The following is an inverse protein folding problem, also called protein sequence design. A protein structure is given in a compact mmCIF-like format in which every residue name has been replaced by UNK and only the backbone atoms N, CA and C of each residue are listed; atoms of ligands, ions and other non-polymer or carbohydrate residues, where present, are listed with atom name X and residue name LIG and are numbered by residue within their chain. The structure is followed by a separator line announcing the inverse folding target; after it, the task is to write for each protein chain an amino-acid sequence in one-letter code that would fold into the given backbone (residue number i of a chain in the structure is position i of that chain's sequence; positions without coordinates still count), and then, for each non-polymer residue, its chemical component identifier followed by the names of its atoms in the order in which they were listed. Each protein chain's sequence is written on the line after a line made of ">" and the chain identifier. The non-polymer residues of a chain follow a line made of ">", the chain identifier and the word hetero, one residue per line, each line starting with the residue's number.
data_IF_707651274405
#
_entry.id   IF_707651274405
#
_cell.length_a   1.000
_cell.length_b   1.000
_cell.length_c   1.000
_cell.angle_alpha   90.00
_cell.angle_beta   90.00
_cell.angle_gamma   90.00
#
_symmetry.space_group_name_H-M   'P 1'
#
loop_
_entity.id
_entity.type
_entity.pdbx_description
1 polymer ?
#
# COMPACT_ATOMS: atom_id res chain seq x y z
N UNK A 1 -20.47 2.37 -6.49
CA UNK A 1 -18.72 1.98 -6.66
C UNK A 1 -18.68 0.03 -6.30
N UNK A 2 -19.04 0.35 -5.37
CA UNK A 2 -18.44 -1.11 -4.57
C UNK A 2 -19.66 -2.79 -5.58
N UNK A 3 -20.88 -2.07 -5.92
CA UNK A 3 -21.81 -2.68 -6.75
C UNK A 3 -21.13 -3.20 -8.30
N UNK A 4 -20.61 -1.68 -8.41
CA UNK A 4 -19.89 -1.80 -10.20
C UNK A 4 -18.01 -2.30 -9.92
N UNK A 5 -17.67 -2.65 -9.10
CA UNK A 5 -16.67 -3.45 -8.72
C UNK A 5 -17.35 -4.87 -8.86
N UNK A 6 -17.78 -5.40 -7.85
CA UNK A 6 -18.30 -6.75 -7.82
C UNK A 6 -19.31 -6.85 -9.73
N UNK A 7 -19.71 -6.43 -10.16
CA UNK A 7 -20.35 -6.83 -11.07
C UNK A 7 -19.10 -7.08 -11.92
N UNK A 8 -18.45 -6.32 -12.41
CA UNK A 8 -17.17 -6.09 -13.30
C UNK A 8 -16.38 -7.38 -13.12
N UNK A 9 -15.79 -8.11 -11.78
CA UNK A 9 -15.10 -9.05 -11.49
C UNK A 9 -16.06 -9.95 -11.45
N UNK A 10 -17.17 -10.61 -11.66
CA UNK A 10 -17.90 -11.35 -11.93
C UNK A 10 -17.66 -11.94 -13.54
N UNK A 11 -17.42 -11.19 -14.27
CA UNK A 11 -16.99 -10.73 -15.90
C UNK A 11 -15.45 -10.60 -15.98
N UNK A 12 -14.73 -11.15 -15.08
CA UNK A 12 -13.28 -11.17 -15.61
C UNK A 12 -12.94 -12.59 -16.47
N UNK A 13 -12.50 -11.86 -17.69
CA UNK A 13 -11.86 -12.69 -19.27
C UNK A 13 -11.42 -14.26 -18.91
N UNK A 14 -11.11 -14.60 -17.29
CA UNK A 14 -10.54 -15.66 -17.23
C UNK A 14 -11.98 -17.01 -17.58
N UNK A 15 -12.88 -16.57 -17.67
CA UNK A 15 -14.41 -17.22 -17.87
C UNK A 15 -14.36 -17.28 -19.55
N UNK A 16 -14.23 -16.17 -20.17
CA UNK A 16 -14.38 -16.28 -21.40
C UNK A 16 -13.13 -17.09 -22.32
N UNK A 17 -12.01 -16.94 -21.97
CA UNK A 17 -11.02 -17.73 -21.97
C UNK A 17 -11.17 -19.49 -21.22
N UNK A 18 -11.96 -20.00 -20.04
CA UNK A 18 -12.49 -21.34 -19.88
C UNK A 18 -13.21 -21.65 -21.12
N UNK A 19 -14.11 -20.84 -21.76
CA UNK A 19 -14.87 -21.23 -22.43
C UNK A 19 -14.56 -21.67 -23.52
N UNK A 20 -13.66 -20.97 -24.42
CA UNK A 20 -12.93 -20.68 -25.71
C UNK A 20 -11.99 -21.92 -25.50
N UNK A 21 -11.65 -22.30 -24.79
CA UNK A 21 -10.59 -23.32 -24.50
C UNK A 21 -11.09 -25.10 -23.97
N UNK A 22 -12.40 -24.48 -23.70
CA UNK A 22 -13.19 -25.79 -23.48
C UNK A 22 -13.79 -26.40 -24.76
N UNK A 23 -14.14 -25.25 -25.54
CA UNK A 23 -14.47 -26.10 -26.90
C UNK A 23 -13.37 -26.08 -28.16
N UNK A 24 -12.28 -26.00 -27.52
CA UNK A 24 -11.10 -26.42 -28.51
C UNK A 24 -10.74 -27.74 -27.62
N UNK A 25 -10.98 -28.29 -27.28
CA UNK A 25 -11.09 -29.47 -25.74
C UNK A 25 -9.69 -29.60 -25.49
N UNK A 26 -9.30 -28.79 -24.56
CA UNK A 26 -8.02 -28.52 -23.83
C UNK A 26 -8.43 -28.45 -22.78
N UNK A 27 -8.36 -30.10 -22.03
CA UNK A 27 -8.30 -30.23 -20.25
C UNK A 27 -8.15 -29.61 -19.40
N UNK A 28 -8.21 -28.26 -18.55
CA UNK A 28 -7.28 -28.20 -17.91
C UNK A 28 -7.77 -29.28 -16.41
N UNK A 29 -6.68 -29.41 -16.23
CA UNK A 29 -6.58 -29.65 -14.26
C UNK A 29 -7.53 -28.78 -13.40
N UNK A 30 -8.21 -28.93 -12.58
CA UNK A 30 -8.84 -27.91 -11.70
C UNK A 30 -7.99 -26.91 -10.99
N UNK A 31 -8.15 -25.50 -11.23
CA UNK A 31 -7.52 -24.67 -10.80
C UNK A 31 -6.73 -25.27 -9.14
N UNK A 32 -5.73 -25.25 -8.56
CA UNK A 32 -5.59 -25.65 -7.31
C UNK A 32 -6.18 -24.41 -5.97
N UNK A 33 -6.02 -25.31 -5.41
CA UNK A 33 -6.65 -24.44 -3.95
C UNK A 33 -5.98 -23.52 -3.48
N UNK A 34 -4.63 -23.12 -4.03
CA UNK A 34 -3.19 -22.35 -4.11
C UNK A 34 -4.38 -20.46 -4.99
N UNK A 35 -4.79 -21.03 -6.06
CA UNK A 35 -5.44 -19.98 -6.84
C UNK A 35 -6.25 -18.92 -6.09
N UNK A 36 -7.43 -20.40 -5.44
CA UNK A 36 -8.82 -19.44 -4.68
C UNK A 36 -8.38 -18.64 -3.42
N UNK A 37 -7.23 -19.20 -2.85
CA UNK A 37 -6.52 -18.78 -1.93
C UNK A 37 -6.41 -17.59 -1.86
N UNK A 38 -5.22 -17.25 -3.00
CA UNK A 38 -4.98 -15.80 -3.52
C UNK A 38 -5.81 -15.03 -3.72
N UNK A 39 -6.78 -15.35 -4.22
CA UNK A 39 -8.29 -14.14 -4.50
C UNK A 39 -9.11 -14.09 -2.98
N UNK A 40 -9.21 -14.72 -2.54
CA UNK A 40 -9.89 -14.87 -1.41
C UNK A 40 -9.11 -14.03 -0.27
N UNK A 41 -7.63 -14.05 -0.58
CA UNK A 41 -6.33 -12.95 0.91
C UNK A 41 -6.96 -11.64 -0.06
N UNK A 42 -6.96 -11.74 -1.50
CA UNK A 42 -7.26 -10.01 -1.99
C UNK A 42 -8.68 -9.23 -2.21
N UNK A 43 -9.44 -9.83 -2.22
CA UNK A 43 -10.76 -9.51 -1.36
C UNK A 43 -11.22 -9.35 -0.12
N UNK A 44 -10.26 -10.13 0.88
CA UNK A 44 -10.59 -9.96 2.27
C UNK A 44 -9.37 -8.67 2.84
N UNK A 45 -8.49 -8.05 2.06
CA UNK A 45 -8.06 -7.36 2.43
C UNK A 45 -8.69 -5.77 2.42
N UNK A 46 -9.21 -5.73 1.18
CA UNK A 46 -10.03 -4.73 0.51
C UNK A 46 -11.02 -4.43 1.20
N UNK A 47 -11.48 -5.39 1.24
CA UNK A 47 -13.57 -5.92 2.21
C UNK A 47 -12.91 -5.17 3.52
N UNK A 48 -11.73 -5.78 4.27
CA UNK A 48 -11.62 -5.42 5.58
C UNK A 48 -11.57 -3.83 5.65
N UNK A 49 -10.44 -3.23 4.61
CA UNK A 49 -10.30 -1.74 4.89
C UNK A 49 -11.60 -0.99 4.53
N UNK A 50 -12.43 -1.35 3.67
CA UNK A 50 -13.60 -1.10 3.32
C UNK A 50 -14.40 -0.76 4.69
N UNK A 51 -14.63 -1.96 5.12
CA UNK A 51 -15.93 -2.09 5.94
C UNK A 51 -14.78 -1.17 7.39
N UNK A 52 -13.64 -1.05 7.58
CA UNK A 52 -13.15 -0.27 8.60
C UNK A 52 -13.45 1.07 8.19
N UNK A 53 -13.47 1.65 7.12
CA UNK A 53 -13.74 3.55 6.73
C UNK A 53 -15.46 3.36 6.97
N UNK A 54 -15.80 2.14 6.33
CA UNK A 54 -17.94 2.88 6.63
C UNK A 54 -18.14 2.98 7.70
N UNK A 55 -17.52 1.59 9.03
CA UNK A 55 -17.65 1.68 10.26
C UNK A 55 -17.44 2.75 11.03
N UNK A 56 -16.12 3.45 10.52
CA UNK A 56 -15.38 4.74 11.33
C UNK A 56 -16.50 6.14 10.98
N UNK A 57 -16.70 5.86 10.01
CA UNK A 57 -17.88 7.01 9.25
C UNK A 57 -18.85 6.44 10.25
N UNK A 58 -19.82 5.55 10.34
CA UNK A 58 -20.95 5.39 11.06
C UNK A 58 -20.64 5.89 12.66
N UNK A 59 -19.50 5.52 12.62
CA UNK A 59 -18.83 6.04 14.08
C UNK A 59 -19.03 7.40 14.28
N UNK A 60 -18.86 7.90 13.75
CA UNK A 60 -19.02 9.62 13.48
C UNK A 60 -20.27 10.38 13.34
N UNK A 61 -20.84 9.99 12.45
CA UNK A 61 -22.24 10.24 12.34
C UNK A 61 -23.13 9.40 13.54
N UNK A 62 -23.23 8.78 14.33
CA UNK A 62 -23.64 8.22 15.91
C UNK A 62 -23.46 9.22 16.62
N UNK A 63 -21.89 10.16 16.77
CA UNK A 63 -21.46 10.76 18.10
C UNK A 63 -22.01 11.96 17.57
N UNK A 64 -22.50 12.28 16.45
CA UNK A 64 -23.03 13.41 16.48
C UNK A 64 -24.23 13.73 16.32
N UNK A 65 -25.51 12.46 16.02
CA UNK A 65 -27.01 12.69 16.49
C UNK A 65 -26.81 12.46 17.77
N UNK A 66 -25.74 11.69 18.67
CA UNK A 66 -25.76 11.62 20.59
C UNK A 66 -25.46 13.51 20.93
N UNK A 67 -24.89 13.98 20.43
CA UNK A 67 -25.02 15.27 20.57
C UNK A 67 -25.90 16.20 19.98
N UNK A 68 -26.38 15.61 19.08
CA UNK A 68 -27.95 16.65 18.60
C UNK A 68 -29.02 16.19 20.08
N UNK A 69 -29.18 14.97 19.87
CA UNK A 69 -30.04 14.10 21.26
C UNK A 69 -30.12 14.70 22.74
N UNK A 70 -28.56 14.75 23.11
CA UNK A 70 -28.70 15.40 24.41
C UNK A 70 -28.80 16.92 24.59
N UNK A 71 -29.15 17.91 23.21
CA UNK A 71 -29.70 19.19 23.36
C UNK A 71 -31.12 18.94 23.20
N UNK A 72 -32.04 17.95 23.69
CA UNK A 72 -33.25 18.14 22.58
C UNK A 72 -34.13 17.30 23.86
N UNK A 73 -33.48 16.45 25.27
CA UNK A 73 -34.72 15.66 25.73
C UNK A 73 -34.47 16.33 27.23
N UNK A 74 -35.44 17.47 27.59
CA UNK A 74 -35.95 16.96 28.94
C UNK A 74 -37.45 16.22 28.79
N UNK A 75 -37.54 15.61 30.09
CA UNK A 75 -39.04 15.55 30.03
C UNK A 75 -39.40 13.63 30.50
N UNK A 76 -39.00 13.04 31.47
CA UNK A 76 -40.27 11.69 31.78
C UNK A 76 -39.42 10.75 32.02
N UNK A 77 -39.34 10.38 33.74
CA UNK A 77 -38.87 9.18 33.84
C UNK A 77 -40.49 8.70 33.92
N UNK A 78 -40.55 7.21 34.07
CA UNK A 78 -41.78 6.80 34.64
C UNK A 78 -41.31 5.03 34.56
N UNK A 79 -41.49 4.51 35.94
CA UNK A 79 -40.78 3.06 36.22
C UNK A 79 -42.33 1.88 35.47
N UNK A 80 -42.31 0.80 35.19
CA UNK A 80 -43.14 0.13 36.19
C UNK A 80 -42.32 -1.49 36.35
N UNK A 81 -42.23 -2.63 37.94
CA UNK A 81 -41.85 -3.42 37.37
C UNK A 81 -43.42 -4.20 37.03
N UNK A 82 -43.08 -5.38 36.73
CA UNK A 82 -44.19 -6.90 37.04
C UNK A 82 -43.25 -7.90 36.60
N UNK A 83 -43.25 -9.35 37.52
CA UNK A 83 -42.60 -10.47 37.43
C UNK A 83 -44.36 -11.13 36.50
N UNK A 84 -43.83 -12.18 36.04
CA UNK A 84 -44.69 -13.60 35.83
C UNK A 84 -44.00 -14.53 35.21
N UNK A 85 -43.52 -15.68 36.22
CA UNK A 85 -42.93 -16.90 35.57
C UNK A 85 -44.18 -17.54 35.44
N UNK A 86 -43.40 -18.26 33.77
CA UNK A 86 -44.17 -19.49 33.28
C UNK A 86 -43.64 -20.52 32.73
N UNK A 87 -43.32 -21.82 32.96
CA UNK A 87 -42.78 -23.02 32.68
C UNK A 87 -43.22 -23.37 31.29
N UNK A 88 -42.88 -23.72 30.42
CA UNK A 88 -43.14 -24.44 29.20
C UNK A 88 -42.63 -24.81 28.25
N UNK A 89 -41.89 -26.27 27.81
CA UNK A 89 -41.15 -27.05 27.38
C UNK A 89 -40.06 -26.58 26.06
N UNK A 90 -39.27 -27.11 25.77
CA UNK A 90 -38.23 -26.60 25.02
C UNK A 90 -38.64 -26.79 23.63
N UNK A 91 -38.85 -25.29 23.16
CA UNK A 91 -38.71 -25.49 21.89
C UNK A 91 -37.07 -25.48 21.47
N UNK A 92 -37.01 -26.34 20.59
CA UNK A 92 -35.96 -26.43 19.40
C UNK A 92 -35.44 -25.28 18.69
N UNK A 93 -34.66 -24.20 19.31
CA UNK A 93 -34.72 -23.21 18.88
C UNK A 93 -33.93 -23.41 18.12
N UNK A 94 -33.64 -23.56 16.54
CA UNK A 94 -32.57 -23.27 15.83
C UNK A 94 -31.81 -22.16 15.43
N UNK A 95 -30.82 -21.87 16.82
CA UNK A 95 -29.83 -20.49 17.08
C UNK A 95 -29.09 -20.66 15.63
N UNK A 96 -30.02 -19.39 14.50
CA UNK A 96 -29.15 -19.48 13.52
C UNK A 96 -28.23 -18.20 14.41
N UNK A 97 -27.02 -18.89 15.11
CA UNK A 97 -25.89 -18.31 14.86
C UNK A 97 -25.37 -17.69 13.89
N UNK A 98 -26.17 -16.38 13.49
CA UNK A 98 -25.41 -14.95 13.18
C UNK A 98 -24.15 -15.06 13.41
N UNK A 99 -23.24 -15.37 13.00
CA UNK A 99 -21.67 -15.39 12.26
C UNK A 99 -21.40 -14.24 12.58
N UNK A 100 -21.13 -13.37 13.46
CA UNK A 100 -20.75 -11.87 13.99
C UNK A 100 -19.30 -11.93 13.47
N UNK A 101 -19.12 -12.11 12.48
CA UNK A 101 -17.27 -12.17 11.96
C UNK A 101 -17.56 -10.51 12.41
N UNK A 102 -16.64 -10.38 13.83
CA UNK A 102 -16.01 -9.22 14.19
C UNK A 102 -15.18 -8.34 12.73
N UNK A 103 -15.76 -7.55 12.43
CA UNK A 103 -14.35 -7.30 11.47
C UNK A 103 -12.63 -7.07 11.96
N UNK A 104 -12.42 -8.27 11.18
CA UNK A 104 -10.92 -8.44 11.52
C UNK A 104 -10.36 -6.97 11.11
N UNK A 105 -9.32 -6.76 12.35
CA UNK A 105 -8.64 -5.17 12.57
C UNK A 105 -8.05 -4.89 11.02
N UNK A 106 -7.92 -4.05 10.32
CA UNK A 106 -7.11 -4.32 9.08
C UNK A 106 -5.36 -4.31 10.06
N UNK A 107 -4.37 -5.26 9.07
CA UNK A 107 -3.44 -5.17 9.07
C UNK A 107 -2.49 -3.85 8.98
N UNK A 108 -2.49 -2.71 9.83
CA UNK A 108 -1.68 -2.06 9.36
C UNK A 108 -0.26 -1.87 10.18
N UNK A 109 0.07 -2.53 11.33
CA UNK A 109 1.86 -2.92 11.46
C UNK A 109 2.38 -3.45 10.26
N UNK A 110 3.45 -4.11 10.77
CA UNK A 110 4.96 -4.36 9.99
C UNK A 110 5.25 -5.50 10.26
N UNK A 111 4.14 -6.40 10.68
CA UNK A 111 5.04 -7.78 11.10
C UNK A 111 4.74 -8.99 9.86
N UNK A 112 5.38 -9.44 9.42
CA UNK A 112 5.43 -10.25 8.13
C UNK A 112 6.05 -11.84 8.84
N UNK A 113 5.72 -12.68 7.87
CA UNK A 113 6.51 -13.80 8.14
C UNK A 113 7.71 -14.23 7.87
N UNK A 114 7.98 -13.40 6.98
CA UNK A 114 9.29 -13.73 6.21
C UNK A 114 10.02 -12.62 5.89
N UNK A 115 11.29 -11.97 6.87
CA UNK A 115 11.90 -11.00 6.68
C UNK A 115 12.29 -11.28 5.55
N UNK A 116 13.11 -12.08 4.45
CA UNK A 116 14.18 -12.49 3.98
C UNK A 116 13.19 -11.66 2.82
N UNK A 117 11.46 -11.21 3.01
CA UNK A 117 11.45 -10.43 1.80
C UNK A 117 12.07 -9.00 1.40
N UNK A 118 12.32 -9.01 2.54
CA UNK A 118 12.66 -7.32 2.49
C UNK A 118 14.07 -6.84 1.98
N UNK A 119 14.82 -7.68 1.86
CA UNK A 119 16.38 -7.66 1.50
C UNK A 119 16.91 -9.03 0.07
N UNK A 120 16.15 -9.77 -0.50
CA UNK A 120 16.25 -10.62 -1.19
C UNK A 120 15.63 -10.41 -2.42
N UNK A 121 15.58 -11.20 -3.75
CA UNK A 121 14.85 -10.52 -5.07
C UNK A 121 13.80 -11.61 -4.69
N UNK A 122 12.62 -10.73 -5.78
CA UNK A 122 11.63 -12.24 -6.23
C UNK A 122 12.29 -13.13 -7.06
N UNK A 123 13.00 -13.22 -7.58
CA UNK A 123 13.64 -13.81 -8.66
C UNK A 123 14.96 -14.70 -8.34
N UNK A 124 15.51 -15.97 -8.66
CA UNK A 124 16.49 -16.42 -8.33
C UNK A 124 17.63 -15.40 -9.01
N UNK A 125 17.46 -14.35 -8.55
CA UNK A 125 19.25 -13.65 -8.77
C UNK A 125 20.04 -13.86 -7.75
N UNK A 126 21.50 -13.87 -8.13
CA UNK A 126 22.18 -14.43 -6.83
C UNK A 126 22.67 -13.06 -5.80
N UNK A 127 22.56 -13.82 -4.77
CA UNK A 127 22.49 -11.97 -3.61
C UNK A 127 23.34 -11.19 -4.12
N UNK A 128 25.00 -11.60 -4.29
CA UNK A 128 26.00 -10.35 -5.19
C UNK A 128 25.58 -9.14 -5.84
N UNK A 129 24.57 -9.86 -6.54
CA UNK A 129 23.99 -9.49 -8.24
C UNK A 129 23.14 -8.17 -7.53
N UNK A 130 21.91 -8.93 -6.85
CA UNK A 130 20.76 -8.14 -6.03
C UNK A 130 21.20 -6.91 -5.38
N UNK A 131 22.26 -6.92 -4.50
CA UNK A 131 23.08 -5.98 -3.88
C UNK A 131 23.47 -5.61 -4.69
N UNK A 132 24.35 -5.64 -5.79
CA UNK A 132 24.92 -4.53 -6.84
C UNK A 132 23.90 -3.65 -7.12
N UNK A 133 23.06 -4.60 -7.63
CA UNK A 133 21.53 -4.12 -8.24
C UNK A 133 20.81 -2.47 -7.48
N UNK A 134 20.98 -2.90 -6.18
CA UNK A 134 20.28 -1.79 -5.08
C UNK A 134 21.10 -1.01 -4.72
N UNK A 135 22.82 -1.18 -4.81
CA UNK A 135 23.56 0.07 -4.77
C UNK A 135 23.53 1.19 -6.40
N UNK A 136 23.75 0.41 -7.15
CA UNK A 136 23.30 1.33 -8.65
C UNK A 136 22.61 2.08 -8.67
N UNK A 137 21.29 1.53 -7.89
CA UNK A 137 19.63 2.74 -7.80
C UNK A 137 19.98 3.56 -6.98
N UNK A 138 20.32 2.99 -6.48
CA UNK A 138 20.60 4.31 -5.03
C UNK A 138 21.49 5.28 -5.27
N UNK A 139 22.77 4.68 -6.09
CA UNK A 139 23.40 5.61 -6.52
C UNK A 139 23.22 6.56 -7.30
N UNK A 140 22.28 6.32 -8.50
CA UNK A 140 21.35 6.99 -9.57
C UNK A 140 20.69 8.10 -8.84
N UNK A 141 19.82 7.48 -8.03
CA UNK A 141 18.69 8.73 -6.90
C UNK A 141 19.20 9.28 -6.27
N UNK A 142 20.68 8.97 -5.54
CA UNK A 142 21.51 10.28 -4.98
C UNK A 142 22.26 11.15 -5.62
N UNK A 143 22.65 10.44 -7.07
CA UNK A 143 22.98 11.53 -7.92
C UNK A 143 22.02 12.81 -8.71
N UNK A 144 20.87 11.86 -8.50
CA UNK A 144 19.76 12.62 -9.33
C UNK A 144 19.70 13.72 -8.28
N UNK A 145 19.10 13.55 -7.01
CA UNK A 145 18.91 14.56 -6.04
C UNK A 145 20.10 15.79 -5.78
N UNK A 146 21.26 14.75 -5.54
CA UNK A 146 22.57 15.97 -5.38
C UNK A 146 22.60 17.20 -6.95
N UNK A 147 22.47 16.87 -7.93
CA UNK A 147 22.36 17.41 -9.02
C UNK A 147 21.16 18.51 -8.93
N UNK A 148 20.22 18.32 -8.58
CA UNK A 148 18.96 19.33 -8.50
C UNK A 148 18.66 19.74 -6.97
N UNK A 149 19.90 19.50 -6.44
CA UNK A 149 20.21 20.56 -5.36
C UNK A 149 20.85 21.70 -5.75
N UNK A 150 21.82 21.15 -6.23
CA UNK A 150 23.39 22.29 -6.73
C UNK A 150 23.10 22.85 -7.98
N UNK A 151 21.97 22.37 -9.08
CA UNK A 151 21.13 23.43 -10.44
C UNK A 151 20.25 23.66 -10.27
N UNK A 152 19.52 23.97 -9.20
CA UNK A 152 18.37 24.49 -8.67
C UNK A 152 18.12 25.86 -9.54
N UNK A 153 17.03 25.52 -10.45
CA UNK A 153 16.86 26.91 -11.31
C UNK A 153 15.90 28.06 -10.76
N UNK A 154 16.41 28.78 -9.87
CA UNK A 154 15.59 29.94 -9.49
C UNK A 154 14.78 30.82 -10.34
N UNK A 155 15.14 30.77 -12.07
CA UNK A 155 14.37 31.50 -12.97
C UNK A 155 13.11 30.67 -13.28
N UNK A 156 13.41 29.25 -13.14
CA UNK A 156 11.94 28.54 -13.03
C UNK A 156 10.74 28.38 -11.68
N UNK A 157 11.29 28.52 -10.45
CA UNK A 157 10.70 27.96 -9.46
C UNK A 157 10.82 29.28 -8.77
N UNK A 158 9.61 29.45 -7.83
CA UNK A 158 9.49 30.71 -7.04
C UNK A 158 9.82 30.38 -5.49
N UNK A 159 9.89 29.35 -5.30
CA UNK A 159 9.93 29.31 -4.24
C UNK A 159 11.61 28.39 -3.66
N UNK A 160 11.84 28.26 -2.37
CA UNK A 160 12.87 27.40 -2.27
C UNK A 160 12.95 25.92 -2.11
N UNK A 161 14.20 25.39 -2.88
CA UNK A 161 13.82 23.68 -3.10
C UNK A 161 13.40 22.64 -2.29
N UNK A 162 13.79 22.86 -0.90
CA UNK A 162 12.72 22.22 0.08
C UNK A 162 11.54 22.47 0.19
N UNK A 163 10.84 23.32 -0.27
CA UNK A 163 9.33 23.79 -0.37
C UNK A 163 8.56 22.88 -0.98
N UNK A 164 8.96 22.33 -2.27
CA UNK A 164 8.14 21.41 -2.91
C UNK A 164 8.40 19.76 -2.86
N UNK A 165 6.86 19.45 -3.11
CA UNK A 165 6.64 18.23 -2.78
C UNK A 165 7.12 16.91 -3.34
N UNK A 166 7.88 17.40 -4.45
CA UNK A 166 8.62 16.49 -5.59
C UNK A 166 9.74 16.28 -4.96
N UNK A 167 10.38 17.35 -4.01
CA UNK A 167 11.70 17.21 -3.63
C UNK A 167 11.57 16.94 -2.30
N UNK A 168 10.64 16.60 -1.61
CA UNK A 168 10.91 15.58 -0.37
C UNK A 168 10.60 14.51 -0.70
N UNK A 169 9.53 13.91 -1.83
CA UNK A 169 9.03 12.68 -1.87
C UNK A 169 10.64 12.09 -3.12
N UNK A 170 11.53 12.66 -3.79
CA UNK A 170 12.42 12.07 -3.99
C UNK A 170 13.68 12.16 -3.14
N UNK A 171 13.74 12.85 -1.66
CA UNK A 171 14.06 12.78 -0.94
C UNK A 171 14.33 11.45 -0.09
N UNK A 172 12.98 11.43 0.30
CA UNK A 172 12.46 10.18 0.63
C UNK A 172 12.36 9.14 0.01
N UNK A 173 12.10 9.33 -1.63
CA UNK A 173 12.65 8.05 -1.88
C UNK A 173 14.32 7.24 -2.25
N UNK A 174 15.21 8.34 -2.27
CA UNK A 174 16.31 8.13 -1.87
C UNK A 174 17.09 7.29 -1.19
N UNK A 175 16.08 7.88 0.39
CA UNK A 175 16.26 7.55 1.47
C UNK A 175 16.06 6.24 1.56
N UNK A 176 14.97 5.51 1.01
CA UNK A 176 14.48 4.60 0.96
C UNK A 176 15.74 3.30 0.29
N UNK A 177 15.77 3.81 -1.06
CA UNK A 177 16.97 3.20 -1.77
C UNK A 177 18.15 2.83 -1.08
N UNK A 178 18.60 3.52 -0.60
CA UNK A 178 19.84 3.63 0.13
C UNK A 178 19.55 2.70 1.65
N UNK A 179 18.65 2.69 1.88
CA UNK A 179 18.11 2.13 3.19
C UNK A 179 18.23 0.51 3.01
N UNK A 180 17.46 0.39 1.83
CA UNK A 180 16.94 -0.88 1.31
C UNK A 180 18.42 -1.66 0.71
N UNK A 181 18.98 -0.71 0.26
CA UNK A 181 20.53 -1.53 -0.71
C UNK A 181 21.81 -1.46 1.14
N UNK A 182 21.38 -0.83 1.89
CA UNK A 182 22.25 -1.18 3.10
C UNK A 182 21.66 -2.75 4.03
N UNK A 183 20.31 -2.60 4.06
CA UNK A 183 19.41 -3.96 4.65
C UNK A 183 19.99 -4.92 3.81
N UNK A 184 19.97 -4.98 2.36
CA UNK A 184 19.96 -5.91 1.69
C UNK A 184 22.05 -6.73 1.82
N UNK A 185 22.79 -5.41 1.79
CA UNK A 185 24.16 -6.16 2.22
C UNK A 185 24.15 -6.20 3.04
N UNK A 186 24.02 -5.84 4.60
CA UNK A 186 23.93 -6.37 6.17
C UNK A 186 23.77 -7.69 5.92
N UNK A 187 22.50 -8.26 5.29
CA UNK A 187 21.51 -9.56 5.89
C UNK A 187 22.30 -10.79 4.48
N UNK A 188 23.10 -10.46 3.64
CA UNK A 188 23.67 -10.98 2.87
C UNK A 188 24.45 -11.32 3.40
N UNK A 189 25.54 -10.69 3.78
CA UNK A 189 27.00 -10.73 4.89
C UNK A 189 27.02 -11.37 6.27
N UNK A 190 25.66 -10.82 6.38
CA UNK A 190 26.11 -11.46 8.15
C UNK A 190 24.92 -13.01 8.54
N UNK A 191 24.16 -12.94 7.61
CA UNK A 191 23.07 -14.16 8.08
C UNK A 191 22.94 -15.30 6.81
N UNK A 192 22.79 -14.91 5.66
CA UNK A 192 23.39 -15.72 4.48
C UNK A 192 25.10 -16.11 4.13
N UNK A 193 25.75 -15.26 4.39
CA UNK A 193 27.15 -15.68 3.94
C UNK A 193 27.06 -15.66 2.12
N UNK A 194 28.17 -15.78 1.75
CA UNK A 194 28.30 -15.79 0.20
C UNK A 194 28.61 -17.44 0.19
N UNK A 195 27.83 -18.49 0.97
CA UNK A 195 27.74 -20.24 1.39
C UNK A 195 28.30 -20.85 2.13
N UNK A 196 28.25 -20.09 3.55
CA UNK A 196 28.63 -21.01 4.39
C UNK A 196 28.70 -20.16 5.84
N UNK A 197 27.78 -20.98 6.60
CA UNK A 197 27.94 -20.92 8.27
C UNK A 197 26.47 -21.83 9.52
N UNK A 198 27.23 -22.55 9.92
CA UNK A 198 26.12 -23.26 10.59
C UNK A 198 24.96 -22.89 11.19
N UNK A 199 24.09 -23.96 11.39
CA UNK A 199 22.63 -23.77 11.76
C UNK A 199 22.08 -24.23 12.98
N UNK A 200 22.47 -23.20 14.04
CA UNK A 200 22.15 -23.59 15.67
C UNK A 200 21.18 -22.60 16.02
N UNK A 201 21.74 -21.42 16.39
CA UNK A 201 21.29 -20.24 16.75
C UNK A 201 21.02 -19.23 15.71
N UNK A 202 21.24 -19.26 14.73
CA UNK A 202 21.06 -18.03 13.97
C UNK A 202 19.52 -17.99 12.80
N UNK A 203 19.09 -19.50 13.27
CA UNK A 203 17.60 -20.04 12.70
C UNK A 203 16.46 -18.99 13.28
N UNK A 204 16.59 -18.91 14.79
CA UNK A 204 15.49 -18.16 15.13
C UNK A 204 15.38 -16.88 15.67
N UNK A 205 16.61 -16.11 14.86
CA UNK A 205 16.78 -14.70 14.49
C UNK A 205 16.02 -14.38 13.15
N UNK A 206 16.25 -15.27 12.39
CA UNK A 206 16.32 -15.51 11.24
C UNK A 206 14.56 -15.41 10.67
N UNK A 207 13.82 -16.09 11.46
CA UNK A 207 12.16 -15.53 11.88
C UNK A 207 11.42 -14.50 11.92
N UNK A 208 12.36 -13.38 12.51
CA UNK A 208 11.40 -12.39 13.23
C UNK A 208 12.08 -10.94 12.66
N UNK A 209 10.72 -10.04 12.02
CA UNK A 209 10.95 -9.17 12.13
C UNK A 209 11.69 -8.40 12.54
N UNK A 210 12.99 -7.67 12.45
CA UNK A 210 13.76 -6.86 13.50
C UNK A 210 12.68 -5.38 12.58
N UNK A 211 13.76 -3.94 13.41
CA UNK A 211 12.71 -2.62 13.73
C UNK A 211 13.74 -2.32 12.12
N UNK A 212 14.72 -2.40 11.57
CA UNK A 212 14.89 -1.90 10.52
C UNK A 212 14.20 -2.45 9.04
N UNK A 213 13.88 -3.64 8.86
CA UNK A 213 12.93 -4.40 7.72
C UNK A 213 11.83 -3.74 8.35
N UNK A 214 10.92 -3.14 9.67
CA UNK A 214 9.71 -2.45 9.46
C UNK A 214 10.18 -0.99 9.05
N UNK A 215 11.12 -0.66 9.40
CA UNK A 215 11.37 1.07 8.89
C UNK A 215 11.66 0.77 7.04
N UNK A 216 12.09 -0.26 7.14
CA UNK A 216 12.42 0.07 5.09
C UNK A 216 11.36 -0.37 4.85
N UNK A 217 10.40 -1.15 5.51
CA UNK A 217 8.94 -1.48 5.00
C UNK A 217 7.66 0.21 4.77
N UNK A 218 8.39 0.71 5.90
CA UNK A 218 7.66 1.92 6.17
C UNK A 218 7.92 3.14 5.04
N UNK A 219 8.83 2.71 4.97
CA UNK A 219 9.63 3.84 3.69
C UNK A 219 9.25 3.88 2.46
N UNK A 220 8.90 2.19 1.91
CA UNK A 220 8.72 1.75 0.80
C UNK A 220 7.43 1.62 0.81
N UNK A 221 6.46 1.63 1.16
CA UNK A 221 4.94 1.93 1.60
C UNK A 221 4.98 3.03 1.27
N UNK A 222 4.94 4.36 1.73
CA UNK A 222 4.67 5.50 1.73
C UNK A 222 5.24 6.10 0.46
N UNK A 223 6.39 5.61 -0.10
CA UNK A 223 7.34 6.18 -1.11
C UNK A 223 7.17 5.67 -2.38
N UNK A 224 6.56 4.38 -2.75
CA UNK A 224 6.06 3.91 -3.87
C UNK A 224 4.30 4.54 -4.01
N UNK A 225 3.38 5.07 -3.56
CA UNK A 225 2.58 5.54 -3.58
C UNK A 225 2.90 7.24 -4.17
N UNK A 226 3.89 7.89 -3.18
CA UNK A 226 4.10 9.37 -2.94
C UNK A 226 4.75 9.31 -4.50
N UNK A 227 5.71 8.33 -5.28
CA UNK A 227 6.37 8.78 -6.24
C UNK A 227 5.35 8.83 -7.45
N UNK A 228 4.59 7.87 -7.82
CA UNK A 228 3.10 8.00 -8.69
C UNK A 228 2.44 9.47 -8.34
N UNK A 229 2.01 9.90 -6.76
CA UNK A 229 1.21 10.80 -6.87
C UNK A 229 2.00 12.20 -7.85
N UNK A 230 3.25 12.24 -7.13
CA UNK A 230 4.00 13.26 -7.70
C UNK A 230 4.31 12.97 -9.38
N UNK A 231 4.72 12.37 -10.20
CA UNK A 231 4.15 12.10 -11.29
C UNK A 231 3.30 12.64 -12.30
N UNK A 232 2.38 11.86 -11.50
CA UNK A 232 0.49 11.71 -11.75
C UNK A 232 -0.07 14.02 -11.57
N UNK A 233 0.46 13.78 -10.57
CA UNK A 233 -0.26 15.62 -10.20
C UNK A 233 0.66 16.72 -11.39
N UNK A 234 2.39 16.53 -11.36
CA UNK A 234 2.81 17.03 -12.08
C UNK A 234 2.81 17.14 -13.58
N UNK A 235 2.75 16.13 -13.87
CA UNK A 235 2.56 16.34 -15.70
C UNK A 235 0.72 16.64 -16.10
N UNK A 236 -0.22 16.68 -14.82
CA UNK A 236 -1.41 16.86 -15.28
C UNK A 236 -1.97 18.30 -15.13
N UNK A 237 -1.21 18.45 -13.97
CA UNK A 237 -1.72 19.87 -13.50
C UNK A 237 -0.61 21.05 -12.98
N UNK A 238 0.51 20.39 -13.34
CA UNK A 238 1.53 21.70 -13.14
C UNK A 238 2.50 21.86 -14.24
N UNK A 239 2.84 20.99 -15.22
CA UNK A 239 3.65 21.09 -16.31
C UNK A 239 3.29 22.04 -17.43
N UNK A 240 1.86 21.71 -17.50
CA UNK A 240 0.91 22.68 -18.11
C UNK A 240 0.96 23.86 -18.15
N UNK A 241 1.18 24.82 -17.23
CA UNK A 241 1.25 26.09 -16.41
C UNK A 241 2.81 26.48 -17.43
N UNK A 242 3.59 25.75 -17.56
CA UNK A 242 5.13 26.17 -17.90
C UNK A 242 5.19 26.95 -19.56
N UNK A 243 3.85 26.54 -20.02
CA UNK A 243 3.74 26.71 -21.61
C UNK A 243 5.19 26.30 -22.35
N UNK A 244 6.18 25.52 -22.10
CA UNK A 244 7.19 24.75 -22.69
C UNK A 244 7.02 24.09 -23.46
N UNK A 245 7.54 23.89 -24.78
CA UNK A 245 7.55 22.96 -25.85
C UNK A 245 8.11 21.18 -25.65
N UNK A 246 8.87 21.97 -24.94
CA UNK A 246 9.32 20.29 -24.49
C UNK A 246 9.85 19.99 -23.13
N UNK A 247 9.81 18.61 -22.23
CA UNK A 247 10.24 18.09 -21.23
C UNK A 247 11.28 18.77 -20.71
N UNK A 248 11.73 18.88 -19.51
CA UNK A 248 13.15 19.13 -19.17
C UNK A 248 13.93 18.27 -18.67
N UNK A 249 14.85 18.01 -18.59
CA UNK A 249 15.99 16.93 -17.87
C UNK A 249 15.46 16.64 -16.35
N UNK A 250 15.35 17.77 -15.60
CA UNK A 250 15.03 17.91 -14.24
C UNK A 250 14.01 17.08 -14.22
N UNK A 251 12.35 17.79 -15.10
CA UNK A 251 11.03 16.96 -15.40
C UNK A 251 10.70 15.66 -15.52
N UNK A 252 12.01 15.05 -16.09
CA UNK A 252 11.95 13.32 -17.09
C UNK A 252 12.98 12.80 -15.17
N UNK A 253 13.64 13.03 -14.99
CA UNK A 253 14.34 12.64 -13.65
C UNK A 253 13.41 12.76 -12.34
N UNK A 254 13.02 13.99 -11.95
CA UNK A 254 12.22 14.21 -10.79
C UNK A 254 11.02 13.43 -10.52
N UNK A 255 10.37 13.14 -11.72
CA UNK A 255 9.19 12.73 -12.07
C UNK A 255 9.05 11.23 -12.85
N UNK A 256 9.14 11.22 -14.28
CA UNK A 256 9.07 9.84 -14.90
C UNK A 256 10.02 8.44 -14.30
N UNK A 257 11.65 9.27 -14.18
CA UNK A 257 12.04 8.17 -13.78
C UNK A 257 12.25 8.08 -11.96
N UNK A 258 11.59 8.77 -11.28
CA UNK A 258 11.40 8.64 -9.79
C UNK A 258 10.06 7.55 -9.95
N UNK A 259 9.34 7.95 -10.63
CA UNK A 259 8.19 6.22 -10.59
C UNK A 259 8.36 5.36 -11.36
N UNK A 260 9.62 5.22 -12.32
CA UNK A 260 10.51 3.99 -12.66
C UNK A 260 11.34 3.36 -11.85
N UNK A 261 11.75 3.80 -10.65
CA UNK A 261 12.68 3.62 -9.68
C UNK A 261 11.77 3.07 -8.47
N UNK A 262 10.64 3.03 -8.51
CA UNK A 262 9.13 2.27 -7.74
C UNK A 262 8.97 1.35 -8.33
N UNK A 263 8.87 1.02 -9.86
CA UNK A 263 8.59 -0.05 -10.53
C UNK A 263 9.32 -1.11 -10.53
N UNK A 264 10.68 -0.77 -10.67
CA UNK A 264 11.75 -1.55 -10.79
C UNK A 264 11.63 -2.39 -9.01
N UNK A 265 11.67 -1.52 -8.44
CA UNK A 265 11.71 -1.98 -6.79
C UNK A 265 10.74 -3.12 -6.85
N UNK A 266 9.38 -2.53 -7.36
CA UNK A 266 8.08 -3.32 -7.12
C UNK A 266 7.97 -5.02 -7.78
N UNK A 267 8.56 -5.03 -8.90
CA UNK A 267 9.12 -5.79 -10.06
C UNK A 267 10.49 -6.78 -9.66
N UNK A 268 12.03 -5.99 -9.73
CA UNK A 268 12.13 -7.03 -8.71
C UNK A 268 12.59 -7.55 -7.60
N UNK A 269 12.61 -6.45 -6.46
CA UNK A 269 12.59 -6.76 -5.10
C UNK A 269 11.53 -8.06 -4.38
N UNK A 270 11.56 -8.48 -3.30
CA UNK A 270 10.67 -9.70 -2.70
C UNK A 270 9.19 -8.94 -1.51
N UNK A 271 9.32 -7.05 -1.68
CA UNK A 271 9.13 -6.35 -0.78
C UNK A 271 7.10 -6.85 -1.03
N UNK A 272 6.80 -7.21 0.02
CA UNK A 272 5.43 -6.88 0.19
C UNK A 272 4.66 -6.05 0.27
N UNK A 273 3.67 -5.80 -0.38
CA UNK A 273 2.80 -4.46 -0.56
C UNK A 273 1.20 -5.16 0.22
N UNK A 274 1.03 -4.67 1.01
CA UNK A 274 -0.19 -4.56 1.43
C UNK A 274 -1.09 -3.70 2.11
N UNK A 275 -2.13 -3.54 1.18
CA UNK A 275 -3.68 -2.34 0.83
C UNK A 275 -3.71 -1.61 2.20
N UNK A 276 -4.01 -2.16 3.58
CA UNK A 276 -3.50 -1.68 4.78
C UNK A 276 -2.55 -0.77 5.47
N UNK A 277 -1.58 -0.54 4.02
CA UNK A 277 -0.49 0.31 4.32
C UNK A 277 -0.63 1.81 3.49
N UNK A 278 -2.04 1.79 3.39
CA UNK A 278 -2.49 3.18 2.36
C UNK A 278 -2.27 3.76 3.73
N UNK A 279 -2.70 3.70 4.80
CA UNK A 279 -2.43 5.14 5.80
C UNK A 279 -0.86 5.43 6.05
N UNK A 280 0.18 5.22 5.30
CA UNK A 280 1.11 5.60 5.51
C UNK A 280 1.38 7.00 4.23
N UNK A 281 1.13 6.43 3.26
CA UNK A 281 0.88 7.92 2.48
C UNK A 281 0.32 8.95 2.73
N UNK A 282 -0.95 8.56 3.52
CA UNK A 282 -2.23 9.39 3.84
C UNK A 282 -1.84 10.44 5.03
N UNK A 283 -0.76 9.99 5.91
CA UNK A 283 0.34 10.76 7.00
C UNK A 283 0.83 11.81 6.17
N UNK A 284 1.85 11.04 5.28
CA UNK A 284 2.58 11.79 4.69
C UNK A 284 2.57 13.04 3.85
N UNK A 285 1.28 12.65 3.50
CA UNK A 285 0.25 14.09 2.54
C UNK A 285 -0.53 14.86 3.34
N UNK A 286 -0.78 14.15 4.40
CA UNK A 286 -1.69 15.47 5.52
C UNK A 286 -0.15 16.01 6.31
N UNK A 287 1.07 15.81 6.53
CA UNK A 287 2.57 16.51 7.08
C UNK A 287 2.92 17.47 6.11
N UNK A 288 2.75 17.22 4.81
CA UNK A 288 2.95 17.99 3.87
C UNK A 288 1.71 19.00 3.44
N UNK A 289 0.48 18.68 3.46
CA UNK A 289 -0.31 19.75 3.06
C UNK A 289 -0.47 20.90 4.42
N UNK A 290 -0.34 20.28 6.20
CA UNK A 290 -0.08 21.08 7.08
C UNK A 290 1.18 21.94 7.08
N UNK A 291 2.50 21.52 6.42
CA UNK A 291 3.40 22.37 6.12
C UNK A 291 2.63 23.30 5.05
N UNK A 292 2.48 22.84 3.79
CA UNK A 292 2.07 23.99 2.99
C UNK A 292 0.59 25.53 3.88
N UNK A 293 0.24 25.04 4.71
CA UNK A 293 -0.50 25.82 5.35
C UNK A 293 -0.09 26.81 6.09
N UNK A 294 0.87 26.23 7.42
CA UNK A 294 2.16 27.08 7.66
C UNK A 294 3.05 27.99 7.00
N UNK A 295 3.23 27.38 6.05
CA UNK A 295 4.32 27.72 4.71
C UNK A 295 4.01 28.88 4.58
N UNK A 296 1.95 29.65 4.19
CA UNK A 296 1.39 30.38 3.42
C UNK A 296 1.52 31.51 4.53
N UNK A 297 0.96 30.71 5.85
CA UNK A 297 0.03 31.38 6.52
C UNK A 297 1.19 33.01 7.04
N UNK A 298 2.84 32.61 7.16
CA UNK A 298 3.36 34.12 7.13
C UNK A 298 3.54 34.92 6.23
N UNK A 299 3.14 34.68 4.66
CA UNK A 299 3.39 35.40 3.55
C UNK A 299 2.09 34.62 2.68
N UNK A 300 1.01 35.49 2.57
CA UNK A 300 -0.08 34.62 1.28
C UNK A 300 -0.19 34.91 -0.25
N UNK A 301 1.18 35.55 -0.48
CA UNK A 301 1.69 35.44 -1.47
C UNK A 301 2.00 34.10 -2.14
N UNK A 302 2.71 33.64 -0.71
CA UNK A 302 3.83 32.59 -1.04
C UNK A 302 2.99 30.97 -1.51
N UNK A 303 2.20 31.09 -2.76
CA UNK A 303 1.67 29.82 -2.88
C UNK A 303 2.40 28.93 -3.57
N UNK A 304 2.61 27.93 -2.79
CA UNK A 304 3.47 26.61 -3.13
C UNK A 304 2.70 26.13 -4.86
N UNK A 305 2.13 26.13 -4.80
CA UNK A 305 1.25 25.12 -6.04
C UNK A 305 -0.47 25.70 -6.25
N UNK A 306 -0.28 27.04 -7.24
CA UNK A 306 -1.96 27.47 -7.67
C UNK A 306 -2.53 26.95 -8.16
N UNK A 307 -2.87 25.61 -8.47
CA UNK A 307 -4.07 25.46 -8.70
C UNK A 307 -4.25 23.82 -7.93
N UNK A 308 -3.67 23.43 -7.27
CA UNK A 308 -3.43 22.21 -6.50
C UNK A 308 -3.43 22.79 -5.03
N UNK A 309 -3.05 23.82 -4.06
CA UNK A 309 -2.66 24.02 -2.99
C UNK A 309 -2.65 25.73 -2.78
N UNK A 310 -3.70 26.31 -3.50
CA UNK A 310 -3.73 27.27 -3.09
C UNK A 310 -4.69 27.94 -1.87
N UNK A 311 -4.08 28.13 -0.98
CA UNK A 311 -4.77 28.85 0.47
C UNK A 311 -5.36 29.77 0.21
N UNK A 312 -5.27 31.31 -0.31
CA UNK A 312 -6.01 31.78 -1.13
C UNK A 312 -7.85 31.59 -1.62
N UNK A 313 -7.77 30.22 -2.33
CA UNK A 313 -8.60 29.64 -2.09
C UNK A 313 -8.72 27.92 -1.34
N UNK A 314 -9.61 27.96 -0.26
CA UNK A 314 -9.52 26.88 0.73
C UNK A 314 -10.52 26.04 0.46
N UNK A 315 -11.62 26.07 -0.49
CA UNK A 315 -12.26 25.79 -0.87
C UNK A 315 -12.12 25.04 -1.78
N UNK A 316 -11.44 25.14 -2.79
CA UNK A 316 -10.54 24.49 -3.94
C UNK A 316 -9.52 23.83 -3.58
N UNK A 317 -8.76 24.40 -2.63
CA UNK A 317 -7.63 23.56 -2.37
C UNK A 317 -7.73 22.23 -1.55
N UNK A 318 -9.28 22.35 -0.50
CA UNK A 318 -9.78 21.33 0.30
C UNK A 318 -9.92 20.03 -0.82
N UNK A 319 -10.66 20.48 -1.86
CA UNK A 319 -11.18 19.46 -2.66
C UNK A 319 -10.70 18.67 -3.06
N UNK A 320 -9.08 19.29 -3.56
CA UNK A 320 -8.52 18.88 -4.42
C UNK A 320 -7.46 17.82 -3.11
N UNK A 321 -6.82 18.24 -2.17
CA UNK A 321 -6.66 17.61 -0.74
C UNK A 321 -7.68 16.31 -0.73
N UNK A 322 -8.81 16.25 -0.65
CA UNK A 322 -9.81 15.56 -0.50
C UNK A 322 -9.52 14.35 -1.83
N UNK A 323 -9.67 15.25 -3.34
CA UNK A 323 -9.91 14.05 -4.31
C UNK A 323 -8.43 12.90 -4.41
N UNK A 324 -7.03 13.67 -3.77
CA UNK A 324 -5.70 13.03 -4.48
C UNK A 324 -6.17 12.36 -2.89
N UNK A 325 -6.27 12.00 -2.03
CA UNK A 325 -6.67 11.31 -0.53
C UNK A 325 -7.29 10.61 -0.35
N UNK A 326 -8.60 10.68 -0.86
CA UNK A 326 -9.89 9.45 -1.32
C UNK A 326 -9.95 9.03 -2.26
N UNK A 327 -9.36 9.45 -3.59
CA UNK A 327 -9.18 8.67 -4.84
C UNK A 327 -7.71 7.97 -5.11
N UNK A 328 -7.14 9.70 -5.36
CA UNK A 328 -5.99 9.38 -5.72
C UNK A 328 -4.62 8.26 -5.05
N UNK A 329 -5.04 8.06 -4.02
CA UNK A 329 -3.93 7.27 -3.19
C UNK A 329 -4.44 5.42 -3.14
N UNK A 330 -6.12 5.74 -2.88
CA UNK A 330 -6.35 4.01 -3.12
C UNK A 330 -6.44 3.78 -4.20
N UNK A 331 -6.40 4.50 -5.47
CA UNK A 331 -6.83 3.74 -7.19
C UNK A 331 -4.92 3.77 -7.16
N UNK A 332 -3.94 4.47 -6.70
CA UNK A 332 -2.89 3.79 -6.95
C UNK A 332 -2.09 2.91 -5.86
N UNK A 333 -2.74 3.05 -5.00
CA UNK A 333 -2.46 1.89 -4.22
C UNK A 333 -3.13 0.44 -5.05
N UNK A 334 -4.47 0.56 -5.31
CA UNK A 334 -4.45 -0.60 -6.06
C UNK A 334 -4.10 -1.24 -7.40
N UNK A 335 -3.08 -0.39 -8.34
CA UNK A 335 -2.63 -0.55 -8.99
C UNK A 335 -1.53 -1.45 -8.52
N UNK A 336 -0.49 -0.62 -7.18
CA UNK A 336 0.38 -0.97 -6.45
C UNK A 336 0.64 -2.74 -6.55
N UNK A 337 -0.91 -3.10 -5.29
CA UNK A 337 -0.94 -4.11 -5.40
C UNK A 337 -1.33 -5.39 -6.19
N UNK A 338 -2.04 -4.76 -7.40
CA UNK A 338 -2.40 -5.30 -8.63
C UNK A 338 -0.64 -6.00 -9.42
N UNK A 339 0.20 -5.00 -9.54
CA UNK A 339 1.72 -5.34 -9.17
C UNK A 339 2.26 -6.50 -8.62
N UNK A 340 2.36 -6.20 -7.26
CA UNK A 340 3.02 -6.82 -6.46
C UNK A 340 1.81 -8.66 -6.48
N UNK A 341 0.52 -8.84 -6.78
CA UNK A 341 -0.17 -9.73 -6.52
C UNK A 341 -0.29 -10.79 -8.27
N UNK A 342 0.22 -10.23 -9.36
CA UNK A 342 1.09 -10.32 -10.55
C UNK A 342 2.18 -11.01 -10.50
N UNK A 343 3.08 -10.42 -9.98
CA UNK A 343 4.54 -10.67 -9.53
C UNK A 343 4.66 -12.41 -8.65
N UNK A 344 4.04 -12.01 -7.52
CA UNK A 344 3.78 -12.95 -6.58
C UNK A 344 3.06 -14.44 -7.08
N UNK A 345 2.12 -14.41 -7.96
CA UNK A 345 1.74 -14.87 -8.98
C UNK A 345 2.56 -16.02 -9.83
N UNK A 346 3.52 -15.21 -10.79
CA UNK A 346 4.03 -15.74 -11.51
C UNK A 346 4.78 -16.18 -11.36
N UNK A 347 6.20 -16.00 -9.90
CA UNK A 347 7.06 -16.14 -8.73
C UNK A 347 6.61 -17.87 -8.37
N UNK A 348 5.13 -17.57 -8.02
CA UNK A 348 4.89 -19.22 -7.78
C UNK A 348 4.75 -20.30 -8.61
N UNK A 349 4.15 -19.89 -9.64
CA UNK A 349 4.01 -20.68 -10.79
C UNK A 349 5.31 -21.14 -11.27
N UNK A 350 6.27 -20.53 -11.57
CA UNK A 350 7.81 -20.34 -12.15
C UNK A 350 8.17 -21.71 -11.15
N UNK A 351 8.55 -21.50 -9.64
CA UNK A 351 9.09 -22.50 -8.83
C UNK A 351 8.45 -23.37 -8.75
N UNK A 352 7.03 -23.73 -8.99
CA UNK A 352 6.35 -24.97 -8.50
C UNK A 352 6.21 -25.85 -9.87
N UNK A 353 6.77 -25.19 -11.11
CA UNK A 353 7.16 -25.79 -11.74
C UNK A 353 8.86 -26.29 -12.18
N UNK A 354 9.63 -25.55 -11.89
CA UNK A 354 10.50 -25.94 -11.55
C UNK A 354 11.34 -27.02 -10.56
N UNK A 355 9.96 -27.16 -9.54
CA UNK A 355 10.17 -28.54 -8.37
C UNK A 355 9.70 -29.78 -8.79
N UNK A 356 10.65 -30.89 -9.15
CA UNK A 356 10.83 -32.26 -9.61
C UNK A 356 9.24 -32.82 -8.73
N UNK A 357 8.21 -33.53 -9.35
CA UNK A 357 7.22 -34.37 -8.73
C UNK A 357 7.77 -35.28 -7.80
N UNK A 358 8.05 -34.99 -6.46
CA UNK A 358 8.59 -35.17 -5.25
C UNK A 358 9.16 -35.01 -3.96
N UNK A 359 9.48 -33.20 -4.06
CA UNK A 359 9.32 -32.49 -3.69
C UNK A 359 8.83 -31.53 -3.24
N UNK A 360 7.41 -31.69 -3.49
CA UNK A 360 6.48 -30.72 -3.17
C UNK A 360 6.55 -29.99 -1.57
N UNK A 361 6.82 -29.20 -1.31
CA UNK A 361 6.93 -28.91 0.32
C UNK A 361 5.39 -29.02 0.84
N UNK A 362 5.57 -29.86 1.76
CA UNK A 362 4.42 -30.07 2.58
C UNK A 362 3.90 -28.95 3.01
N UNK A 363 2.82 -28.48 2.68
CA UNK A 363 1.98 -27.19 3.16
C UNK A 363 1.47 -27.58 4.36
N UNK A 364 1.96 -27.52 5.64
CA UNK A 364 1.59 -27.36 7.09
C UNK A 364 0.43 -26.72 6.73
N UNK A 365 -1.18 -27.51 6.48
CA UNK A 365 -2.21 -27.02 6.76
C UNK A 365 -2.43 -26.89 8.22
N UNK A 366 -2.14 -25.77 9.10
CA UNK A 366 -2.42 -25.34 10.28
C UNK A 366 -3.96 -25.04 10.06
N UNK A 367 -4.48 -26.23 10.96
CA UNK A 367 -6.34 -26.21 10.71
C UNK A 367 -6.30 -24.40 11.71
N UNK A 368 -7.42 -23.91 10.85
CA UNK A 368 -8.05 -22.64 11.42
C UNK A 368 -8.98 -23.10 12.44
N UNK A 369 -8.40 -23.61 13.65
CA UNK A 369 -9.33 -23.69 14.54
C UNK A 369 -9.46 -22.48 15.59
N UNK A 370 -9.93 -21.43 15.06
CA UNK A 370 -10.26 -20.52 16.08
C UNK A 370 -12.17 -20.17 14.95
N UNK A 371 -12.77 -20.63 16.17
CA UNK A 371 -14.07 -19.87 15.42
C UNK A 371 -14.71 -18.19 16.23
#
# INVERSE_FOLDING_TARGET
>A
MLSVLESQFEHWPLLDFTQEAKENGIRFEPAGKNQLVSHKSCLAEVVEMSTFFTSFSNSTDQRENERDEESGVEGTMQNNNADSINASLPSVEVQHSSCCRRPRMPKIGFDYEDPRAFYTSQWNIPPALFVCYRFLIAGYAVTILALSLTYFDRSRWDHTWPTYLTNWTYTLLTSHLIFAALVSMYETTHFDGFGFKSFSEVDMRRNQMLTYHKISWLLFATVSIGAFMVTIVYFSAIYPQFHQSSVSQEDIHLHIMNSMLVILDLLISAYPFRFSHLIYPLIYGFVYTSFSIVYWSFDHSRVIYPIVLDWNHPLSTCMYVALLSVIGIPVISLICFAFHQIRHGISSRYYNLSTPPGYQRISVVVPDNEC
#
